data_IF_126285637069
#
_entry.id   IF_126285637069
#
_cell.length_a   1.000
_cell.length_b   1.000
_cell.length_c   1.000
_cell.angle_alpha   90.00
_cell.angle_beta   90.00
_cell.angle_gamma   90.00
#
_symmetry.space_group_name_H-M   'P 1'
#
loop_
_entity.id
_entity.type
_entity.pdbx_description
1 polymer ?
#
# COMPACT_ATOMS: atom_id res chain seq x y z
N UNK A 1 60.07 -53.63 46.75
CA UNK A 1 59.83 -52.32 46.53
C UNK A 1 59.80 -52.26 44.60
N UNK A 2 60.90 -52.84 44.45
CA UNK A 2 61.73 -52.86 42.97
C UNK A 2 60.26 -53.69 41.86
N UNK A 3 59.53 -54.75 41.98
CA UNK A 3 58.57 -55.15 41.51
C UNK A 3 56.85 -54.28 41.58
N UNK A 4 56.99 -53.79 42.67
CA UNK A 4 55.76 -52.12 42.09
C UNK A 4 56.30 -51.55 41.71
N UNK A 5 57.59 -51.20 41.47
CA UNK A 5 57.95 -50.03 40.35
C UNK A 5 57.82 -50.22 38.88
N UNK A 6 58.58 -51.87 38.55
CA UNK A 6 58.07 -52.31 36.93
C UNK A 6 56.86 -52.76 36.60
N UNK A 7 56.01 -53.10 37.43
CA UNK A 7 54.99 -52.81 36.90
C UNK A 7 53.99 -51.59 37.04
N UNK A 8 54.59 -50.46 37.47
CA UNK A 8 54.07 -49.55 37.52
C UNK A 8 54.53 -48.28 35.89
N UNK A 9 55.58 -48.78 35.74
CA UNK A 9 56.44 -48.80 34.53
C UNK A 9 55.53 -48.86 32.84
N UNK A 10 55.06 -50.39 33.39
CA UNK A 10 55.06 -51.09 32.26
C UNK A 10 53.14 -50.28 32.09
N UNK A 11 52.70 -50.29 33.30
CA UNK A 11 51.37 -49.44 33.11
C UNK A 11 51.41 -47.92 32.53
N UNK A 12 52.16 -47.41 32.74
CA UNK A 12 53.16 -46.35 32.16
C UNK A 12 53.27 -46.30 30.82
N UNK A 13 53.92 -47.30 30.34
CA UNK A 13 53.90 -47.47 28.68
C UNK A 13 52.46 -47.88 27.65
N UNK A 14 51.64 -48.97 28.41
CA UNK A 14 50.37 -48.80 28.02
C UNK A 14 49.46 -47.48 27.85
N UNK A 15 49.82 -46.96 29.33
CA UNK A 15 48.73 -45.57 29.07
C UNK A 15 49.15 -44.59 27.64
N UNK A 16 50.63 -44.65 28.02
CA UNK A 16 50.92 -43.94 26.64
C UNK A 16 51.40 -44.25 25.60
N UNK A 17 50.98 -45.72 25.03
CA UNK A 17 50.77 -46.10 23.68
C UNK A 17 49.37 -45.93 23.71
N UNK A 18 48.12 -46.14 24.50
CA UNK A 18 46.47 -45.54 24.35
C UNK A 18 46.59 -44.14 24.24
N UNK A 19 47.31 -43.15 24.89
CA UNK A 19 47.60 -42.25 24.75
C UNK A 19 47.83 -41.05 23.30
N UNK A 20 48.92 -42.02 22.86
CA UNK A 20 48.83 -41.76 21.37
C UNK A 20 48.26 -42.42 20.32
N UNK A 21 47.21 -43.50 20.79
CA UNK A 21 46.33 -44.05 19.70
C UNK A 21 45.29 -42.82 19.93
N UNK A 22 44.58 -43.07 21.13
CA UNK A 22 43.88 -41.76 20.94
C UNK A 22 44.39 -40.31 20.49
N UNK A 23 45.37 -40.17 20.60
CA UNK A 23 45.51 -38.49 19.71
C UNK A 23 45.52 -39.08 18.48
N UNK A 24 46.09 -40.17 17.82
CA UNK A 24 45.86 -40.15 16.41
C UNK A 24 44.50 -40.68 16.49
N UNK A 25 43.68 -41.23 16.79
CA UNK A 25 42.15 -41.24 16.84
C UNK A 25 41.42 -39.58 16.33
N UNK A 26 41.85 -38.79 17.08
CA UNK A 26 41.39 -37.41 17.74
C UNK A 26 41.85 -36.74 16.39
N UNK A 27 42.88 -37.03 15.92
CA UNK A 27 43.19 -36.52 14.69
C UNK A 27 42.60 -36.74 13.50
N UNK A 28 42.48 -38.03 13.29
CA UNK A 28 41.62 -38.72 11.85
C UNK A 28 40.16 -38.11 11.81
N UNK A 29 39.51 -38.39 13.08
CA UNK A 29 38.08 -37.79 13.47
C UNK A 29 37.87 -36.42 13.13
N UNK A 30 39.05 -35.35 13.88
CA UNK A 30 39.46 -33.81 13.36
C UNK A 30 39.54 -33.39 12.24
N UNK A 31 40.15 -34.27 11.70
CA UNK A 31 40.34 -34.39 9.38
C UNK A 31 39.17 -34.81 8.86
N UNK A 32 38.22 -35.60 9.65
CA UNK A 32 37.22 -36.03 8.68
C UNK A 32 36.31 -34.97 8.91
N UNK A 33 36.03 -34.16 10.28
CA UNK A 33 35.21 -33.61 10.54
C UNK A 33 35.24 -32.06 9.79
N UNK A 34 36.74 -31.48 9.93
CA UNK A 34 37.22 -30.25 8.63
C UNK A 34 36.84 -30.88 7.23
N UNK A 35 36.90 -31.93 6.69
CA UNK A 35 36.81 -32.63 5.14
C UNK A 35 35.60 -32.47 5.53
N UNK A 36 34.38 -32.69 5.70
CA UNK A 36 32.98 -33.18 6.42
C UNK A 36 32.38 -31.41 6.47
N UNK A 37 32.85 -30.35 7.02
CA UNK A 37 32.98 -28.87 7.04
C UNK A 37 32.97 -28.43 5.44
N UNK A 38 34.27 -28.63 4.83
CA UNK A 38 34.53 -28.39 3.54
C UNK A 38 33.23 -28.51 2.49
N UNK A 39 32.66 -30.38 2.66
CA UNK A 39 32.21 -30.50 1.53
C UNK A 39 30.55 -30.21 1.90
N UNK A 40 30.07 -29.88 3.33
CA UNK A 40 28.83 -28.90 3.54
C UNK A 40 29.11 -27.20 3.13
N UNK A 41 29.89 -26.53 3.29
CA UNK A 41 30.18 -25.48 2.69
C UNK A 41 30.21 -25.16 1.32
N UNK A 42 30.72 -26.00 0.57
CA UNK A 42 30.51 -26.48 -1.04
C UNK A 42 29.34 -26.51 -1.12
N UNK A 43 28.87 -27.30 -0.92
CA UNK A 43 26.96 -27.60 -0.91
C UNK A 43 26.51 -26.62 -0.43
N UNK A 44 26.13 -26.16 0.34
CA UNK A 44 25.58 -24.73 0.81
C UNK A 44 25.82 -23.19 -0.21
N UNK A 45 27.52 -23.76 -0.88
CA UNK A 45 27.74 -22.63 -1.94
C UNK A 45 26.54 -22.86 -3.27
N UNK A 46 26.65 -23.86 -3.32
CA UNK A 46 26.02 -24.72 -4.66
C UNK A 46 24.74 -24.37 -4.31
N UNK A 47 23.59 -24.83 -3.33
CA UNK A 47 22.43 -24.86 -3.13
C UNK A 47 22.16 -22.79 -3.38
N UNK A 48 22.53 -21.75 -2.53
CA UNK A 48 22.60 -20.25 -2.68
C UNK A 48 22.49 -20.21 -4.15
N UNK A 49 23.80 -20.55 -4.53
CA UNK A 49 23.60 -19.99 -6.37
C UNK A 49 22.34 -20.67 -6.45
N UNK A 50 21.96 -21.90 -6.89
CA UNK A 50 20.93 -22.16 -7.65
C UNK A 50 19.61 -21.55 -7.16
N UNK A 51 19.62 -21.25 -5.20
CA UNK A 51 18.32 -20.02 -5.11
C UNK A 51 18.46 -18.83 -5.89
N UNK A 52 19.53 -18.21 -6.15
CA UNK A 52 19.62 -16.92 -7.36
C UNK A 52 19.25 -16.86 -8.25
N UNK A 53 19.74 -17.99 -9.13
CA UNK A 53 19.31 -18.86 -9.93
C UNK A 53 17.82 -18.73 -10.40
N UNK A 54 17.06 -19.67 -9.52
CA UNK A 54 15.91 -19.45 -9.46
C UNK A 54 15.17 -17.97 -9.29
N UNK A 55 15.62 -17.33 -8.56
CA UNK A 55 15.03 -15.87 -7.81
C UNK A 55 14.95 -14.78 -9.45
N UNK A 56 16.35 -15.21 -9.89
CA UNK A 56 16.69 -14.21 -11.39
C UNK A 56 15.05 -14.72 -12.16
N UNK A 57 15.05 -16.32 -12.53
CA UNK A 57 14.03 -16.26 -13.60
C UNK A 57 12.78 -16.14 -13.05
N UNK A 58 12.75 -16.28 -12.08
CA UNK A 58 11.27 -15.99 -11.81
C UNK A 58 10.73 -14.60 -11.56
N UNK A 59 12.00 -13.55 -11.20
CA UNK A 59 11.92 -12.15 -12.01
C UNK A 59 11.85 -11.76 -13.04
N UNK A 60 12.39 -12.74 -13.83
CA UNK A 60 12.17 -12.33 -15.61
C UNK A 60 10.90 -12.83 -16.13
N UNK A 61 10.20 -13.68 -15.15
CA UNK A 61 9.27 -14.33 -15.76
C UNK A 61 7.65 -13.13 -15.45
N UNK A 62 7.91 -12.94 -13.83
CA UNK A 62 7.10 -11.90 -13.84
C UNK A 62 7.00 -10.71 -14.55
N UNK A 63 8.36 -10.39 -14.96
CA UNK A 63 8.45 -9.20 -16.23
C UNK A 63 7.92 -9.41 -17.56
N UNK A 64 7.99 -10.38 -18.08
CA UNK A 64 7.58 -11.35 -19.18
C UNK A 64 6.08 -11.35 -19.41
N UNK A 65 5.36 -11.55 -17.82
CA UNK A 65 4.28 -11.73 -18.05
C UNK A 65 3.51 -10.42 -18.00
N UNK A 66 4.02 -9.66 -17.14
CA UNK A 66 3.56 -8.04 -16.84
C UNK A 66 3.34 -7.73 -18.51
N UNK A 67 4.29 -7.69 -19.32
CA UNK A 67 4.47 -7.40 -20.88
C UNK A 67 3.38 -7.99 -21.55
N UNK A 68 3.26 -8.95 -21.32
CA UNK A 68 2.43 -10.14 -22.40
C UNK A 68 0.81 -9.84 -21.83
N UNK A 69 0.51 -9.06 -20.09
CA UNK A 69 -0.69 -8.43 -19.97
C UNK A 69 -1.24 -7.28 -20.44
N UNK A 70 0.16 -6.81 -20.43
CA UNK A 70 -0.06 -4.88 -21.46
C UNK A 70 -0.41 -5.33 -22.75
N UNK A 71 0.35 -6.32 -23.39
CA UNK A 71 0.16 -6.51 -25.04
C UNK A 71 -1.47 -7.14 -25.22
N UNK A 72 -1.78 -8.05 -24.15
CA UNK A 72 -2.86 -7.98 -24.63
C UNK A 72 -3.92 -7.25 -24.83
N UNK A 73 -4.30 -6.19 -23.64
CA UNK A 73 -4.77 -5.02 -23.50
C UNK A 73 -4.81 -4.29 -24.65
N UNK A 74 -3.74 -4.00 -25.40
CA UNK A 74 -3.53 -3.02 -26.54
C UNK A 74 -3.91 -4.18 -27.76
N UNK A 75 -3.83 -5.55 -28.08
CA UNK A 75 -4.56 -6.41 -28.47
C UNK A 75 -6.04 -5.88 -28.51
N UNK A 76 -6.72 -5.98 -27.47
CA UNK A 76 -8.15 -5.64 -26.96
C UNK A 76 -8.73 -4.55 -27.94
N UNK A 77 -7.75 -3.41 -27.40
CA UNK A 77 -7.99 -2.00 -27.80
C UNK A 77 -7.92 -1.70 -29.18
N UNK A 78 -7.26 -2.49 -30.16
CA UNK A 78 -6.70 -3.00 -31.45
C UNK A 78 -7.97 -3.45 -31.84
N UNK A 79 -8.50 -4.81 -31.50
CA UNK A 79 -9.85 -5.25 -31.95
C UNK A 79 -11.05 -4.28 -31.97
N UNK A 80 -11.27 -3.75 -30.91
CA UNK A 80 -12.33 -2.82 -30.64
C UNK A 80 -12.37 -1.57 -31.96
N UNK A 81 -11.23 -0.89 -32.11
CA UNK A 81 -10.98 -0.20 -33.21
C UNK A 81 -11.57 -1.02 -34.34
N UNK A 82 -11.03 -2.13 -34.94
CA UNK A 82 -11.42 -2.88 -36.21
C UNK A 82 -12.66 -3.00 -35.83
N UNK A 83 -13.06 -3.52 -34.89
CA UNK A 83 -15.10 -4.19 -34.78
C UNK A 83 -15.34 -2.39 -34.91
N UNK A 84 -15.20 -1.38 -34.44
CA UNK A 84 -15.31 -0.18 -34.92
C UNK A 84 -15.30 0.24 -36.58
N UNK A 85 -14.23 0.41 -37.18
CA UNK A 85 -14.26 0.01 -38.67
C UNK A 85 -14.97 -0.15 -39.34
N UNK A 86 -15.04 -1.52 -39.01
CA UNK A 86 -16.17 -2.35 -39.88
C UNK A 86 -17.37 -2.08 -39.80
N UNK A 87 -17.86 -1.71 -38.98
CA UNK A 87 -19.27 -1.01 -38.69
C UNK A 87 -19.69 0.25 -39.74
N UNK A 88 -18.09 1.44 -39.46
CA UNK A 88 -18.33 2.15 -40.66
C UNK A 88 -18.22 2.04 -41.77
N UNK A 89 -17.55 1.11 -42.24
CA UNK A 89 -17.27 0.67 -43.65
C UNK A 89 -19.14 0.31 -43.94
N UNK A 90 -19.43 -0.47 -43.13
CA UNK A 90 -20.86 -1.10 -43.65
C UNK A 90 -21.95 0.09 -43.49
N UNK A 91 -21.95 0.60 -42.55
CA UNK A 91 -23.03 1.93 -42.64
C UNK A 91 -22.80 3.09 -43.92
N UNK A 92 -21.61 3.82 -44.08
CA UNK A 92 -20.93 3.71 -45.44
C UNK A 92 -21.57 3.11 -46.69
N UNK A 93 -21.40 1.60 -46.82
CA UNK A 93 -21.88 0.85 -47.98
C UNK A 93 -23.34 0.94 -48.11
N UNK A 94 -24.29 1.39 -46.94
CA UNK A 94 -25.37 1.52 -46.40
C UNK A 94 -25.96 2.36 -47.38
N UNK A 95 -24.99 3.76 -47.04
CA UNK A 95 -25.41 5.38 -47.57
C UNK A 95 -24.85 5.14 -48.86
N UNK A 96 -24.33 4.56 -49.36
CA UNK A 96 -23.78 4.20 -50.64
C UNK A 96 -25.38 4.14 -51.33
N UNK A 97 -25.88 2.88 -50.84
CA UNK A 97 -27.25 2.06 -51.65
C UNK A 97 -28.09 2.87 -51.78
N UNK A 98 -28.36 3.90 -50.86
CA UNK A 98 -29.49 4.71 -50.73
C UNK A 98 -29.15 6.22 -51.51
N UNK A 99 -27.92 6.40 -51.72
CA UNK A 99 -27.72 7.56 -52.77
C UNK A 99 -28.08 7.23 -53.99
N UNK A 100 -27.63 5.76 -54.08
CA UNK A 100 -28.13 4.61 -55.61
C UNK A 100 -29.62 5.22 -56.15
N UNK A 101 -30.38 4.66 -55.07
CA UNK A 101 -31.85 4.44 -55.16
C UNK A 101 -31.85 6.27 -55.37
N UNK A 102 -31.48 7.00 -54.73
CA UNK A 102 -32.18 8.53 -54.91
C UNK A 102 -31.70 8.73 -55.99
N UNK A 103 -30.50 8.20 -56.62
CA UNK A 103 -30.46 9.13 -57.86
C UNK A 103 -30.97 8.50 -59.12
N UNK A 104 -31.57 7.00 -58.67
CA UNK A 104 -32.78 6.59 -59.99
C UNK A 104 -33.72 7.17 -60.13
N UNK A 105 -34.25 7.83 -58.79
CA UNK A 105 -35.64 8.38 -59.07
C UNK A 105 -35.41 9.76 -59.31
N UNK A 106 -34.04 10.77 -59.40
CA UNK A 106 -33.80 11.73 -59.74
C UNK A 106 -33.83 11.66 -61.32
N UNK A 107 -33.29 10.80 -62.13
CA UNK A 107 -33.09 10.37 -63.78
C UNK A 107 -34.84 10.18 -63.98
N UNK A 108 -35.49 9.25 -63.47
CA UNK A 108 -37.06 9.40 -63.87
C UNK A 108 -37.74 10.84 -63.64
N UNK A 109 -37.88 11.49 -62.85
CA UNK A 109 -38.19 12.85 -62.56
C UNK A 109 -37.56 14.16 -63.79
N UNK A 110 -36.39 13.71 -63.87
CA UNK A 110 -35.82 14.69 -64.90
C UNK A 110 -36.33 14.15 -66.12
N UNK A 111 -36.32 13.08 -66.59
CA UNK A 111 -37.23 12.57 -67.78
C UNK A 111 -38.51 12.73 -67.89
N UNK A 112 -39.54 12.69 -66.61
CA UNK A 112 -40.91 13.70 -66.77
C UNK A 112 -41.01 15.44 -66.79
N UNK A 113 -39.59 15.81 -66.26
CA UNK A 113 -39.62 17.44 -66.62
C UNK A 113 -39.22 17.55 -68.32
N UNK A 114 -38.86 16.65 -68.83
CA UNK A 114 -38.34 16.77 -70.17
C UNK A 114 -39.32 16.65 -70.96
N UNK A 115 -40.27 15.72 -70.90
CA UNK A 115 -41.38 15.28 -71.63
C UNK A 115 -42.42 16.48 -71.25
N UNK A 116 -42.53 16.91 -69.99
CA UNK A 116 -43.55 18.05 -69.96
C UNK A 116 -43.34 19.27 -70.36
N UNK A 117 -42.05 19.73 -70.69
CA UNK A 117 -41.48 21.18 -70.85
C UNK A 117 -41.78 20.63 -72.96
N UNK A 118 -41.52 19.44 -73.26
CA UNK A 118 -41.94 18.92 -74.69
C UNK A 118 -43.23 19.19 -75.26
N UNK A 119 -44.28 18.86 -74.01
CA UNK A 119 -45.78 19.11 -74.35
C UNK A 119 -45.98 20.48 -74.46
N UNK A 120 -45.06 20.83 -73.40
CA UNK A 120 -45.47 22.60 -73.20
C UNK A 120 -44.95 23.27 -74.24
N UNK A 121 -44.12 22.93 -75.27
CA UNK A 121 -43.23 23.47 -76.68
C UNK A 121 -44.26 23.31 -77.30
N UNK A 122 -44.91 22.03 -77.60
CA UNK A 122 -45.95 21.46 -78.56
C UNK A 122 -47.14 22.71 -78.49
N UNK A 123 -47.89 22.80 -77.07
CA UNK A 123 -49.12 23.65 -76.76
C UNK A 123 -48.36 24.91 -77.15
N UNK A 124 -47.30 25.66 -76.55
CA UNK A 124 -46.76 27.05 -77.03
C UNK A 124 -47.13 27.27 -78.93
N UNK A 125 -46.69 25.97 -79.46
CA UNK A 125 -46.57 26.24 -81.03
C UNK A 125 -47.91 25.86 -81.63
N UNK A 126 -49.06 25.45 -81.07
CA UNK A 126 -50.17 25.02 -81.39
C UNK A 126 -51.11 25.94 -80.82
N UNK A 127 -50.35 26.99 -79.68
CA UNK A 127 -51.18 28.31 -79.35
C UNK A 127 -51.03 29.38 -80.43
N UNK A 128 -49.55 29.35 -80.82
CA UNK A 128 -48.91 30.57 -81.28
C UNK A 128 -49.52 30.53 -83.20
N UNK A 129 -49.77 28.49 -83.72
CA UNK A 129 -50.15 28.53 -85.08
C UNK A 129 -51.79 29.32 -84.39
N UNK A 130 -52.27 28.78 -83.55
CA UNK A 130 -54.01 29.34 -83.11
C UNK A 130 -54.23 30.61 -83.47
N UNK A 131 -53.43 32.18 -82.73
CA UNK A 131 -53.12 33.14 -82.66
C UNK A 131 -52.47 33.50 -83.92
N UNK A 132 -51.42 33.20 -84.98
CA UNK A 132 -51.40 33.34 -86.42
C UNK A 132 -52.97 32.94 -87.39
N UNK A 133 -53.52 31.89 -87.06
CA UNK A 133 -54.57 31.66 -88.08
C UNK A 133 -56.08 32.74 -87.46
N UNK A 134 -55.41 33.28 -86.37
CA UNK A 134 -56.56 34.32 -85.18
C UNK A 134 -56.44 36.08 -85.75
N UNK A 135 -54.82 36.24 -86.22
CA UNK A 135 -54.36 37.41 -86.45
C UNK A 135 -54.39 37.33 -87.83
N UNK A 136 -54.28 36.71 -88.86
CA UNK A 136 -54.89 36.98 -89.86
C UNK A 136 -55.96 37.60 -90.60
N UNK A 137 -55.74 38.55 -91.35
CA UNK A 137 -57.21 39.66 -91.33
C UNK A 137 -57.86 39.23 -92.95
N UNK A 138 -57.50 37.89 -93.54
CA UNK A 138 -57.73 37.49 -94.68
C UNK A 138 -59.13 36.61 -94.72
N UNK A 139 -59.53 36.30 -93.25
CA UNK A 139 -60.70 35.25 -93.19
C UNK A 139 -62.27 36.16 -92.68
N UNK A 140 -62.44 36.43 -93.89
CA UNK A 140 -63.84 37.32 -93.96
C UNK A 140 -64.55 36.97 -92.65
N UNK A 141 -64.87 35.96 -92.59
CA UNK A 141 -65.90 35.45 -91.28
C UNK A 141 -65.28 35.80 -89.69
N UNK A 142 -64.19 36.33 -89.50
CA UNK A 142 -63.78 36.63 -88.24
C UNK A 142 -63.50 37.98 -87.75
N UNK A 143 -63.81 38.90 -88.81
CA UNK A 143 -64.14 40.47 -88.72
C UNK A 143 -65.46 40.60 -88.20
N UNK A 144 -65.13 40.68 -86.55
CA UNK A 144 -66.14 41.09 -85.46
C UNK A 144 -65.96 42.68 -85.50
N UNK A 145 -66.82 43.82 -85.99
CA UNK A 145 -66.07 44.86 -85.44
C UNK A 145 -67.06 44.73 -84.35
N UNK A 146 -65.90 45.08 -83.06
CA UNK A 146 -66.15 45.20 -81.91
C UNK A 146 -66.88 46.40 -81.25
N UNK A 147 -68.12 46.03 -81.16
CA UNK A 147 -68.99 47.26 -80.92
C UNK A 147 -68.66 47.52 -78.78
N UNK A 148 -67.65 48.59 -78.60
CA UNK A 148 -67.67 49.26 -77.75
C UNK A 148 -67.97 50.46 -78.24
N UNK A 149 -69.22 50.80 -77.44
CA UNK A 149 -69.25 52.26 -76.89
C UNK A 149 -68.33 52.80 -75.64
N UNK A 150 -67.34 53.48 -75.73
CA UNK A 150 -66.79 53.73 -74.51
C UNK A 150 -68.20 54.01 -73.70
N UNK A 151 -67.68 53.33 -72.38
CA UNK A 151 -68.69 53.51 -71.37
C UNK A 151 -69.56 55.31 -71.09
N UNK A 152 -70.33 55.79 -70.91
CA UNK A 152 -71.05 56.45 -70.24
C UNK A 152 -70.30 56.92 -69.38
N UNK A 153 -70.03 58.33 -68.74
CA UNK A 153 -69.73 58.71 -67.63
C UNK A 153 -70.64 58.08 -66.18
N UNK A 154 -71.73 57.98 -66.57
CA UNK A 154 -72.64 57.30 -65.57
C UNK A 154 -72.65 56.15 -65.36
N UNK A 155 -72.34 55.42 -66.67
CA UNK A 155 -72.06 54.21 -66.13
C UNK A 155 -70.58 53.66 -65.40
N UNK A 156 -69.51 54.80 -65.75
CA UNK A 156 -68.36 54.47 -64.88
C UNK A 156 -68.96 55.06 -63.66
N UNK A 157 -69.72 56.08 -63.28
CA UNK A 157 -69.73 55.89 -61.78
C UNK A 157 -70.66 55.22 -61.09
N UNK A 158 -71.44 54.63 -61.71
CA UNK A 158 -72.34 53.31 -61.50
C UNK A 158 -71.24 52.09 -61.05
N UNK A 159 -70.30 51.93 -61.58
CA UNK A 159 -69.08 51.27 -61.95
C UNK A 159 -68.21 51.45 -60.10
N UNK A 160 -67.49 52.77 -60.29
CA UNK A 160 -67.02 53.28 -58.79
C UNK A 160 -67.65 52.81 -58.02
N UNK A 161 -69.11 53.06 -57.81
CA UNK A 161 -70.23 53.12 -56.34
C UNK A 161 -69.85 51.42 -56.18
N UNK A 162 -70.04 50.32 -56.91
CA UNK A 162 -70.20 49.16 -56.81
C UNK A 162 -68.55 48.54 -56.39
N UNK A 163 -67.83 48.96 -56.85
CA UNK A 163 -66.10 48.85 -56.50
C UNK A 163 -66.25 49.59 -54.43
N UNK A 164 -66.60 50.84 -54.88
CA UNK A 164 -66.39 51.07 -53.30
C UNK A 164 -67.09 50.17 -52.45
N UNK A 165 -68.45 49.84 -52.91
CA UNK A 165 -69.16 48.76 -51.47
C UNK A 165 -68.11 48.04 -51.40
N UNK A 166 -67.66 47.08 -52.78
CA UNK A 166 -67.29 45.97 -52.60
C UNK A 166 -65.34 46.01 -51.69
N UNK A 167 -64.90 47.15 -51.90
CA UNK A 167 -63.66 47.72 -50.75
C UNK A 167 -64.48 47.95 -49.79
N UNK A 168 -65.69 48.47 -49.10
CA UNK A 168 -66.01 48.79 -47.50
C UNK A 168 -66.12 46.77 -47.25
N UNK A 169 -66.92 45.80 -48.22
CA UNK A 169 -66.54 44.73 -47.71
C UNK A 169 -65.16 44.30 -47.09
N UNK A 170 -64.34 44.39 -48.45
CA UNK A 170 -63.55 43.92 -47.85
C UNK A 170 -62.57 44.26 -46.85
N UNK A 171 -62.65 45.75 -46.45
CA UNK A 171 -62.19 46.56 -45.31
C UNK A 171 -62.61 45.90 -44.00
N UNK A 172 -64.33 45.66 -43.69
CA UNK A 172 -64.65 45.20 -42.64
C UNK A 172 -64.38 43.48 -42.49
N UNK A 173 -64.04 43.06 -43.56
CA UNK A 173 -63.02 41.36 -43.71
C UNK A 173 -61.91 41.42 -43.40
N UNK A 174 -60.88 42.65 -43.53
CA UNK A 174 -59.72 42.68 -43.25
C UNK A 174 -59.60 42.88 -41.67
N UNK A 175 -60.70 43.86 -41.01
CA UNK A 175 -60.67 44.15 -39.49
C UNK A 175 -61.20 43.09 -39.25
N UNK A 176 -62.03 42.41 -39.40
CA UNK A 176 -63.00 41.00 -38.41
C UNK A 176 -61.25 40.30 -38.34
N UNK A 177 -60.60 40.02 -39.49
CA UNK A 177 -59.32 39.07 -39.14
C UNK A 177 -58.00 39.65 -38.26
N UNK A 178 -58.04 41.09 -38.48
CA UNK A 178 -57.23 41.87 -37.45
C UNK A 178 -57.91 41.53 -35.79
N UNK A 179 -58.48 41.75 -35.57
CA UNK A 179 -59.52 41.13 -34.63
C UNK A 179 -59.00 39.80 -33.83
N UNK A 180 -59.45 38.50 -35.13
CA UNK A 180 -58.91 37.38 -34.38
C UNK A 180 -57.35 37.26 -34.32
N UNK A 181 -56.49 38.24 -35.41
CA UNK A 181 -55.39 38.02 -35.14
C UNK A 181 -54.47 38.62 -33.84
N UNK A 182 -55.04 39.50 -33.32
CA UNK A 182 -55.10 40.04 -31.90
C UNK A 182 -55.10 39.05 -30.84
N UNK A 183 -56.18 38.46 -31.12
CA UNK A 183 -56.11 37.12 -30.01
C UNK A 183 -55.59 36.58 -29.70
N UNK A 184 -55.45 35.55 -31.10
CA UNK A 184 -54.40 34.74 -31.48
C UNK A 184 -52.65 34.67 -31.07
N UNK A 185 -52.50 36.09 -31.00
CA UNK A 185 -51.31 36.84 -30.43
C UNK A 185 -51.17 37.09 -29.05
N UNK A 186 -52.55 37.22 -28.39
CA UNK A 186 -52.64 37.50 -27.08
C UNK A 186 -52.39 36.10 -26.04
N UNK A 187 -52.57 34.97 -26.95
CA UNK A 187 -53.07 33.81 -26.59
C UNK A 187 -51.52 32.75 -26.65
N UNK A 188 -51.10 33.12 -27.58
CA UNK A 188 -49.56 32.89 -28.19
C UNK A 188 -48.74 33.27 -26.73
N UNK A 189 -48.64 34.80 -26.85
CA UNK A 189 -47.63 35.33 -25.75
C UNK A 189 -48.35 34.73 -24.04
N UNK A 190 -49.43 34.44 -24.51
CA UNK A 190 -49.63 34.04 -22.72
C UNK A 190 -48.92 32.64 -22.48
N UNK A 191 -49.35 32.29 -23.38
CA UNK A 191 -48.86 30.09 -23.88
C UNK A 191 -47.23 30.52 -23.67
N UNK A 192 -46.54 31.34 -24.17
CA UNK A 192 -45.13 31.54 -23.79
C UNK A 192 -44.99 31.49 -22.66
N UNK A 193 -45.24 32.75 -22.14
CA UNK A 193 -45.03 33.10 -20.66
C UNK A 193 -45.14 31.98 -19.65
N UNK A 194 -46.80 31.08 -20.20
CA UNK A 194 -46.39 29.78 -19.18
C UNK A 194 -44.87 28.73 -18.99
N UNK A 195 -45.14 28.73 -20.45
CA UNK A 195 -43.85 27.56 -21.02
C UNK A 195 -42.73 28.11 -20.43
N UNK A 196 -42.05 29.34 -20.54
CA UNK A 196 -40.87 30.42 -19.52
C UNK A 196 -41.29 29.88 -18.30
N UNK A 197 -42.52 30.08 -17.56
CA UNK A 197 -42.00 29.93 -16.58
C UNK A 197 -42.13 28.58 -15.59
N UNK A 198 -42.89 27.42 -16.52
CA UNK A 198 -42.75 26.14 -16.14
C UNK A 198 -40.73 25.75 -16.44
N UNK A 199 -40.28 26.29 -17.84
CA UNK A 199 -39.05 26.18 -17.56
C UNK A 199 -38.09 26.30 -16.51
N UNK A 200 -38.51 27.69 -15.95
CA UNK A 200 -37.86 28.28 -14.80
C UNK A 200 -38.23 27.49 -13.43
N UNK A 201 -39.85 26.88 -13.36
CA UNK A 201 -39.88 26.27 -12.02
C UNK A 201 -38.96 24.89 -12.05
N UNK A 202 -39.22 23.80 -13.29
CA UNK A 202 -38.03 23.08 -13.42
C UNK A 202 -36.67 23.04 -13.33
N UNK A 203 -36.51 23.78 -13.78
CA UNK A 203 -34.70 24.83 -13.49
C UNK A 203 -34.27 24.56 -11.93
N UNK A 204 -35.33 25.67 -10.89
CA UNK A 204 -35.40 25.45 -9.75
C UNK A 204 -35.49 24.26 -9.13
N UNK A 205 -35.80 23.39 -9.46
CA UNK A 205 -36.75 21.63 -9.36
C UNK A 205 -35.18 21.19 -8.90
N UNK A 206 -34.48 21.25 -9.99
CA UNK A 206 -33.73 20.32 -10.78
C UNK A 206 -31.82 21.11 -10.01
N UNK A 207 -31.90 22.26 -9.47
CA UNK A 207 -31.21 22.52 -8.52
C UNK A 207 -31.49 22.38 -6.77
N UNK A 208 -32.14 22.51 -6.56
CA UNK A 208 -32.85 22.09 -5.14
C UNK A 208 -32.66 20.58 -5.45
N UNK A 209 -32.86 19.60 -6.42
CA UNK A 209 -32.52 18.44 -6.35
C UNK A 209 -30.95 18.20 -6.26
N UNK A 210 -30.43 19.11 -7.19
CA UNK A 210 -29.02 18.78 -7.14
C UNK A 210 -28.27 19.01 -5.78
N UNK A 211 -28.62 20.06 -5.19
CA UNK A 211 -27.55 20.36 -4.00
C UNK A 211 -28.33 19.71 -2.87
N UNK A 212 -29.72 19.04 -2.77
CA UNK A 212 -29.73 17.90 -1.65
C UNK A 212 -29.41 16.49 -1.89
N UNK A 213 -28.70 16.10 -3.94
CA UNK A 213 -27.79 15.03 -3.65
C UNK A 213 -26.68 15.23 -2.89
N UNK A 214 -25.98 16.70 -3.53
CA UNK A 214 -24.63 17.22 -2.76
C UNK A 214 -24.66 16.65 -1.33
N UNK A 215 -25.85 17.37 -1.02
CA UNK A 215 -25.82 16.96 0.89
C UNK A 215 -25.91 15.84 1.40
N UNK A 216 -26.56 14.44 0.46
CA UNK A 216 -26.96 13.72 1.05
C UNK A 216 -25.69 12.77 0.56
N UNK A 217 -24.42 13.23 -0.37
CA UNK A 217 -23.47 12.67 -0.37
C UNK A 217 -22.48 13.10 0.65
N UNK A 218 -22.53 14.19 1.17
CA UNK A 218 -21.71 14.59 2.41
C UNK A 218 -22.06 14.32 3.43
N UNK A 219 -23.12 13.87 3.82
CA UNK A 219 -23.98 13.18 5.13
C UNK A 219 -23.22 11.66 5.08
N UNK A 220 -23.73 10.64 3.80
CA UNK A 220 -22.81 9.78 3.74
C UNK A 220 -21.64 9.15 4.05
N UNK A 221 -20.74 10.41 3.60
CA UNK A 221 -19.15 10.51 3.24
C UNK A 221 -19.00 10.46 5.16
N UNK A 222 -19.63 11.22 5.77
CA UNK A 222 -19.71 11.48 7.40
C UNK A 222 -20.37 9.99 8.06
N UNK A 223 -20.84 9.34 7.72
CA UNK A 223 -21.76 8.25 8.43
C UNK A 223 -20.24 7.10 7.85
N UNK A 224 -19.81 7.24 6.67
CA UNK A 224 -18.73 6.10 6.44
C UNK A 224 -17.75 6.29 7.32
N UNK A 225 -17.14 7.42 7.83
CA UNK A 225 -16.23 8.45 8.91
C UNK A 225 -16.94 7.33 9.86
N UNK A 226 -17.56 8.14 10.44
CA UNK A 226 -18.27 7.11 12.28
C UNK A 226 -18.16 5.75 11.93
N UNK A 227 -18.66 5.48 11.57
CA UNK A 227 -18.56 3.87 10.87
C UNK A 227 -17.32 3.31 10.79
N UNK A 228 -16.74 3.85 10.43
CA UNK A 228 -14.95 3.32 10.45
C UNK A 228 -14.58 3.39 11.89
N UNK A 229 -14.92 4.61 12.62
CA UNK A 229 -14.34 4.82 13.91
C UNK A 229 -15.29 3.79 15.00
N UNK A 230 -16.43 3.93 14.90
CA UNK A 230 -17.29 2.32 15.77
C UNK A 230 -16.74 1.56 15.40
N UNK A 231 -16.34 1.21 14.10
CA UNK A 231 -15.61 -0.27 14.01
C UNK A 231 -13.96 -0.41 14.96
N UNK A 232 -13.09 0.95 14.66
CA UNK A 232 -11.75 0.34 15.43
C UNK A 232 -11.87 0.72 16.85
N UNK A 233 -12.87 1.24 17.77
CA UNK A 233 -13.60 1.47 18.92
C UNK A 233 -14.37 0.46 19.55
N UNK A 234 -14.51 -0.70 18.34
CA UNK A 234 -14.92 -1.92 18.86
C UNK A 234 -14.28 -2.87 18.99
N UNK A 235 -13.12 -3.03 18.09
CA UNK A 235 -12.20 -3.93 17.78
C UNK A 235 -11.31 -3.51 19.01
N UNK A 236 -11.00 -2.58 19.25
CA UNK A 236 -10.25 -2.23 20.56
C UNK A 236 -10.73 -2.57 21.78
N UNK A 237 -12.23 -2.54 21.82
CA UNK A 237 -12.44 -2.98 22.83
C UNK A 237 -12.58 -4.61 23.22
N UNK A 238 -12.93 -5.11 22.21
CA UNK A 238 -12.93 -6.43 22.19
C UNK A 238 -11.59 -7.23 22.61
N UNK A 239 -10.52 -6.54 21.99
CA UNK A 239 -9.01 -6.66 22.42
C UNK A 239 -8.36 -6.47 23.38
N UNK A 240 -9.21 -5.76 24.55
CA UNK A 240 -9.12 -5.43 26.05
C UNK A 240 -9.50 -6.38 26.25
N UNK A 241 -10.76 -6.61 26.31
CA UNK A 241 -11.75 -7.94 27.08
C UNK A 241 -10.94 -8.45 27.03
N UNK A 242 -10.39 -9.15 25.53
CA UNK A 242 -9.50 -10.64 25.63
C UNK A 242 -8.56 -10.79 26.33
N UNK A 243 -7.54 -9.26 26.57
CA UNK A 243 -6.23 -9.26 27.49
C UNK A 243 -6.74 -9.16 28.77
N UNK A 244 -8.18 -8.89 28.99
CA UNK A 244 -8.28 -8.38 30.44
C UNK A 244 -8.65 -10.24 30.40
N UNK A 245 -9.10 -11.00 29.81
CA UNK A 245 -9.67 -12.59 30.46
C UNK A 245 -8.27 -13.17 30.66
N UNK A 246 -7.22 -12.94 29.76
CA UNK A 246 -5.67 -13.68 29.50
C UNK A 246 -5.05 -13.28 31.18
N UNK A 247 -5.60 -11.92 31.77
CA UNK A 247 -4.82 -11.45 32.94
C UNK A 247 -5.81 -12.37 33.65
N UNK A 248 -7.00 -12.17 33.95
CA UNK A 248 -7.22 -13.08 34.71
C UNK A 248 -7.46 -14.50 35.03
N UNK A 249 -7.11 -15.20 33.39
CA UNK A 249 -7.24 -16.80 33.48
C UNK A 249 -5.36 -16.58 34.74
N UNK A 250 -4.27 -16.13 33.81
CA UNK A 250 -3.08 -15.65 34.39
C UNK A 250 -3.24 -15.68 35.91
N UNK A 251 -3.56 -14.50 36.93
CA UNK A 251 -4.51 -14.30 37.86
C UNK A 251 -5.03 -15.65 38.74
N UNK A 252 -5.96 -16.46 37.76
CA UNK A 252 -6.11 -17.37 38.58
C UNK A 252 -5.11 -18.45 39.18
N UNK A 253 -4.55 -18.89 37.78
CA UNK A 253 -3.08 -19.27 37.76
C UNK A 253 -2.17 -19.03 39.18
N UNK A 254 -1.87 -17.95 39.24
CA UNK A 254 -1.29 -17.53 40.25
C UNK A 254 -1.87 -17.93 41.74
N UNK A 255 -3.00 -17.26 41.54
CA UNK A 255 -3.96 -17.99 42.98
C UNK A 255 -3.75 -19.41 43.53
N UNK A 256 -3.89 -20.05 42.56
CA UNK A 256 -4.05 -21.32 42.68
C UNK A 256 -2.04 -21.95 43.05
N UNK A 257 -1.57 -21.67 42.55
CA UNK A 257 -0.48 -21.63 42.76
C UNK A 257 -0.03 -21.15 44.22
N UNK A 258 -0.51 -19.97 44.44
CA UNK A 258 0.38 -19.77 46.35
C UNK A 258 -1.02 -20.37 46.69
N UNK A 259 -1.72 -20.98 46.67
CA UNK A 259 -2.72 -21.89 47.58
C UNK A 259 -1.81 -23.24 47.82
N UNK A 260 -1.39 -23.65 47.05
CA UNK A 260 -0.58 -24.68 46.94
C UNK A 260 0.89 -24.62 47.32
N UNK A 261 1.00 -23.25 48.10
CA UNK A 261 2.79 -22.70 48.25
C UNK A 261 3.59 -22.42 47.41
N UNK A 262 3.52 -22.54 46.45
CA UNK A 262 4.08 -22.58 45.68
C UNK A 262 3.96 -20.72 44.84
N UNK A 263 5.46 -19.96 44.52
CA UNK A 263 5.73 -19.13 44.21
C UNK A 263 4.74 -18.53 42.69
N UNK A 264 3.92 -17.69 42.74
CA UNK A 264 2.68 -16.82 41.97
C UNK A 264 3.18 -17.34 40.82
N UNK A 265 4.32 -16.74 40.19
CA UNK A 265 4.46 -16.87 38.70
C UNK A 265 6.24 -17.12 38.67
N UNK A 266 6.41 -17.44 37.16
CA UNK A 266 8.22 -18.36 37.05
C UNK A 266 9.11 -16.99 37.37
N UNK A 267 8.49 -15.78 36.86
CA UNK A 267 9.28 -14.54 36.76
C UNK A 267 9.61 -14.36 38.48
N UNK A 268 8.31 -14.43 39.07
CA UNK A 268 8.65 -14.03 40.62
C UNK A 268 9.90 -15.17 40.96
N UNK A 269 9.64 -16.24 40.91
CA UNK A 269 10.62 -17.29 41.27
C UNK A 269 12.17 -16.96 40.86
N UNK A 270 12.38 -16.79 39.99
CA UNK A 270 13.19 -16.75 39.22
C UNK A 270 13.97 -15.25 39.59
N UNK A 271 13.09 -13.90 39.66
CA UNK A 271 13.78 -13.14 40.71
C UNK A 271 14.14 -12.88 42.34
N UNK A 272 12.98 -13.87 42.54
CA UNK A 272 13.60 -14.49 44.33
C UNK A 272 14.99 -15.01 44.31
N UNK A 273 14.85 -16.24 43.68
CA UNK A 273 16.35 -16.89 43.07
C UNK A 273 17.61 -15.55 42.86
N UNK A 274 17.32 -14.78 42.01
CA UNK A 274 18.41 -13.57 41.91
C UNK A 274 18.81 -12.74 43.22
N UNK A 275 17.51 -12.24 44.07
CA UNK A 275 17.54 -11.73 45.20
C UNK A 275 18.13 -12.87 46.51
N UNK A 276 18.19 -14.04 46.54
CA UNK A 276 18.89 -14.89 47.56
C UNK A 276 20.23 -15.42 47.28
N UNK A 277 20.33 -15.20 45.82
CA UNK A 277 21.69 -15.02 45.20
C UNK A 277 22.51 -13.85 45.76
N UNK A 278 22.24 -12.83 45.71
CA UNK A 278 22.43 -11.58 45.64
C UNK A 278 22.72 -11.12 47.57
N UNK A 279 22.06 -11.89 48.37
CA UNK A 279 21.99 -11.85 49.59
C UNK A 279 23.38 -12.49 49.97
N UNK A 280 23.33 -13.79 49.31
CA UNK A 280 24.26 -14.53 49.92
C UNK A 280 25.87 -13.91 49.55
N UNK A 281 25.73 -13.24 48.61
CA UNK A 281 27.07 -12.47 47.70
C UNK A 281 27.40 -11.18 48.98
N UNK A 282 26.45 -10.58 49.28
CA UNK A 282 26.76 -9.66 50.28
C UNK A 282 26.81 -10.10 51.60
N UNK A 283 26.19 -11.02 52.03
CA UNK A 283 26.31 -11.57 52.85
C UNK A 283 28.37 -11.88 53.21
N UNK A 284 28.41 -12.71 52.13
CA UNK A 284 29.83 -13.70 52.24
C UNK A 284 30.64 -11.96 51.91
N UNK A 285 30.38 -10.84 51.42
CA UNK A 285 31.35 -9.54 50.93
C UNK A 285 31.15 -9.02 52.45
N UNK A 286 30.14 -9.04 52.95
CA UNK A 286 30.39 -8.57 54.54
C UNK A 286 31.23 -9.43 55.39
N UNK A 287 31.35 -10.62 55.63
CA UNK A 287 32.14 -11.20 55.98
C UNK A 287 33.85 -11.47 55.80
N UNK A 288 34.02 -10.90 54.53
CA UNK A 288 35.34 -10.76 54.16
C UNK A 288 35.77 -9.34 54.11
N UNK A 289 34.72 -8.58 54.55
CA UNK A 289 35.17 -7.45 55.25
C UNK A 289 35.45 -7.14 56.25
N UNK A 290 34.76 -8.13 57.08
CA UNK A 290 34.52 -8.29 58.60
C UNK A 290 36.14 -8.79 58.99
N UNK A 291 36.61 -9.86 58.51
CA UNK A 291 37.62 -10.22 58.74
C UNK A 291 38.92 -9.46 58.28
N UNK A 292 38.85 -8.87 56.87
CA UNK A 292 40.08 -7.89 56.60
C UNK A 292 40.02 -6.72 57.59
N UNK A 293 39.16 -6.11 58.52
CA UNK A 293 38.91 -5.16 59.44
C UNK A 293 39.36 -5.92 60.88
N UNK A 294 39.26 -6.69 61.04
CA UNK A 294 39.83 -7.72 62.10
C UNK A 294 41.27 -8.07 62.13
N UNK A 295 41.58 -7.90 60.88
CA UNK A 295 43.07 -8.21 60.55
C UNK A 295 43.59 -6.87 60.40
N UNK A 296 43.21 -5.95 59.79
CA UNK A 296 43.87 -4.55 59.92
C UNK A 296 43.78 -4.02 61.37
N UNK A 297 42.76 -4.26 62.36
CA UNK A 297 42.91 -4.06 63.94
C UNK A 297 44.05 -5.00 64.06
N UNK A 298 44.31 -5.89 63.89
CA UNK A 298 45.38 -6.99 64.45
C UNK A 298 46.95 -6.65 64.34
N UNK A 299 46.98 -5.89 62.86
CA UNK A 299 48.44 -5.03 62.22
C UNK A 299 48.51 -3.76 62.48
N UNK A 300 47.61 -3.17 63.65
CA UNK A 300 47.57 -1.51 64.00
C UNK A 300 48.34 -1.51 65.07
N UNK A 301 49.57 -0.73 64.96
CA UNK A 301 50.54 -1.00 65.96
C UNK A 301 50.29 0.11 66.91
N UNK A 302 50.24 0.25 68.69
CA UNK A 302 50.17 1.38 69.50
C UNK A 302 50.13 3.17 68.92
N UNK A 303 51.17 2.98 68.00
CA UNK A 303 51.60 4.29 67.03
C UNK A 303 49.85 4.84 66.40
N UNK A 304 49.44 3.96 66.07
CA UNK A 304 48.33 4.03 64.70
C UNK A 304 49.14 3.58 63.65
N UNK A 305 49.68 2.79 63.06
CA UNK A 305 50.57 3.10 61.89
C UNK A 305 50.21 1.62 62.02
N UNK A 306 49.63 0.94 60.09
CA UNK A 306 49.38 -0.25 59.75
C UNK A 306 50.47 -0.61 59.25
N UNK A 307 50.64 -2.00 59.68
CA UNK A 307 51.83 -2.67 59.53
C UNK A 307 51.47 -4.20 58.77
N UNK A 308 51.79 -4.33 57.35
CA UNK A 308 51.68 -5.05 56.21
C UNK A 308 52.72 -6.59 56.68
N UNK A 309 53.38 -6.16 57.89
CA UNK A 309 54.36 -7.67 58.38
C UNK A 309 53.45 -8.55 59.36
N UNK A 310 53.42 -9.63 59.54
CA UNK A 310 53.16 -11.06 59.92
C UNK A 310 53.48 -10.79 61.09
N UNK A 311 52.87 -10.35 62.16
CA UNK A 311 53.03 -10.20 64.17
C UNK A 311 53.84 -11.85 64.03
N UNK A 312 55.44 -11.07 64.54
CA UNK A 312 56.07 -12.29 64.73
C UNK A 312 55.58 -12.98 66.61
N UNK A 313 55.37 -14.54 66.28
CA UNK A 313 54.83 -15.33 68.11
C UNK A 313 56.03 -15.05 68.71
N UNK A 314 54.98 -14.13 69.54
CA UNK A 314 55.89 -13.43 70.78
C UNK A 314 56.07 -14.42 72.27
N UNK A 315 55.42 -15.54 72.14
CA UNK A 315 55.28 -16.69 72.87
C UNK A 315 55.40 -18.33 72.63
N UNK A 316 55.89 -18.78 73.74
CA UNK A 316 55.50 -20.21 72.66
C UNK A 316 55.01 -20.96 74.35
N UNK A 317 53.74 -21.93 73.97
CA UNK A 317 53.36 -22.66 74.36
C UNK A 317 54.34 -24.02 74.71
N UNK A 318 55.15 -23.83 75.89
CA UNK A 318 55.87 -25.68 76.67
C UNK A 318 54.47 -26.74 76.81
N UNK A 319 55.15 -27.83 75.98
CA UNK A 319 54.33 -28.68 76.21
C UNK A 319 53.82 -29.46 77.59
N UNK A 320 55.00 -29.40 78.30
CA UNK A 320 55.36 -30.31 79.52
C UNK A 320 55.28 -29.32 81.01
N UNK A 321 54.54 -28.06 80.58
CA UNK A 321 54.28 -27.66 81.84
C UNK A 321 52.34 -27.77 82.26
N UNK A 322 51.57 -27.60 83.66
CA UNK A 322 50.64 -28.50 83.84
C UNK A 322 49.35 -27.05 83.01
N UNK A 323 50.05 -26.01 82.98
CA UNK A 323 48.93 -24.86 82.64
C UNK A 323 49.39 -24.69 80.92
N UNK A 324 48.70 -24.46 80.42
CA UNK A 324 49.32 -23.90 78.63
C UNK A 324 49.27 -22.29 78.59
N UNK A 325 50.24 -21.57 79.73
CA UNK A 325 50.34 -20.27 79.36
C UNK A 325 51.38 -19.72 79.02
N UNK A 326 51.28 -19.36 77.99
CA UNK A 326 51.78 -18.74 76.66
C UNK A 326 53.71 -17.77 77.52
N UNK A 327 54.71 -18.47 77.49
CA UNK A 327 55.89 -17.95 77.57
C UNK A 327 56.61 -17.39 76.99
N UNK A 328 57.24 -15.81 77.19
CA UNK A 328 57.81 -14.94 76.35
C UNK A 328 58.83 -15.66 75.92
N UNK A 329 59.57 -15.78 74.62
CA UNK A 329 60.37 -16.07 74.05
C UNK A 329 61.64 -15.08 74.88
N UNK A 330 62.64 -15.33 75.79
CA UNK A 330 63.37 -14.48 76.07
C UNK A 330 64.59 -14.12 75.67
N UNK A 331 65.59 -13.78 75.51
CA UNK A 331 66.85 -13.16 75.12
C UNK A 331 67.42 -13.73 73.46
N UNK A 332 66.81 -15.15 73.73
CA UNK A 332 67.20 -16.25 72.69
C UNK A 332 65.71 -16.71 71.68
N UNK A 333 65.02 -15.69 71.19
CA UNK A 333 64.39 -16.05 70.92
C UNK A 333 64.38 -16.50 68.95
N UNK A 334 63.79 -17.70 68.75
CA UNK A 334 63.63 -17.96 67.70
C UNK A 334 63.50 -17.55 66.18
N UNK A 335 64.56 -16.82 65.37
CA UNK A 335 64.32 -16.33 64.07
C UNK A 335 63.79 -16.66 63.19
N UNK A 336 62.73 -16.47 62.80
CA UNK A 336 61.97 -16.49 61.41
C UNK A 336 62.57 -15.96 60.33
N UNK A 337 63.74 -16.70 59.34
CA UNK A 337 63.72 -15.89 58.13
C UNK A 337 62.99 -15.47 57.30
N UNK A 338 63.05 -14.27 57.16
CA UNK A 338 62.11 -13.76 55.82
C UNK A 338 62.40 -14.09 54.47
N UNK A 339 61.33 -14.28 54.38
CA UNK A 339 61.61 -14.93 52.62
C UNK A 339 62.32 -13.82 51.58
N UNK A 340 63.46 -13.80 50.80
CA UNK A 340 64.28 -13.07 50.63
C UNK A 340 62.83 -12.60 49.41
N UNK A 341 62.66 -11.53 49.55
CA UNK A 341 61.86 -10.13 48.92
C UNK A 341 62.27 -10.57 47.14
N UNK A 342 61.16 -10.11 46.73
CA UNK A 342 61.24 -10.22 44.88
C UNK A 342 62.53 -9.74 44.15
N UNK A 343 62.77 -8.67 45.15
CA UNK A 343 64.04 -7.45 44.58
C UNK A 343 65.91 -8.65 44.51
N UNK A 344 65.28 -9.46 45.51
CA UNK A 344 67.18 -10.40 45.42
C UNK A 344 67.38 -10.91 44.21
N UNK A 345 66.67 -11.29 43.01
CA UNK A 345 67.05 -11.93 42.04
C UNK A 345 68.81 -11.69 41.48
N UNK A 346 69.55 -10.80 41.80
CA UNK A 346 70.98 -10.59 41.24
C UNK A 346 72.13 -10.43 42.18
N UNK A 347 72.03 -11.61 43.01
CA UNK A 347 73.30 -11.88 43.73
C UNK A 347 73.98 -13.00 43.10
N UNK A 348 75.43 -13.21 42.28
CA UNK A 348 75.74 -13.84 41.72
C UNK A 348 76.64 -14.41 42.92
N UNK A 349 76.66 -16.02 43.22
CA UNK A 349 77.92 -16.42 43.92
C UNK A 349 78.53 -16.28 43.78
N UNK A 350 80.00 -16.21 44.18
CA UNK A 350 81.31 -16.60 43.75
C UNK A 350 81.54 -18.19 43.84
N UNK A 351 82.61 -18.27 42.78
CA UNK A 351 83.23 -19.64 42.30
C UNK A 351 84.00 -19.78 43.07
N UNK A 352 84.51 -20.72 44.08
CA UNK A 352 85.53 -21.45 44.73
C UNK A 352 86.48 -21.87 43.51
N UNK A 353 87.69 -21.02 43.64
CA UNK A 353 88.87 -21.69 43.16
C UNK A 353 89.27 -23.14 43.67
N UNK A 354 90.11 -24.36 42.91
CA UNK A 354 90.23 -25.48 43.32
C UNK A 354 92.15 -25.50 44.25
N UNK A 355 91.64 -25.96 45.57
CA UNK A 355 92.87 -26.43 46.24
C UNK A 355 94.09 -26.99 45.47
N UNK A 356 95.68 -27.43 45.26
CA UNK A 356 95.84 -27.89 45.03
C UNK A 356 96.68 -28.34 45.72
N UNK A 357 96.97 -29.30 46.57
CA UNK A 357 97.26 -30.05 47.86
C UNK A 357 99.23 -29.95 47.28
#
# INVERSE_FOLDING_TARGET
MEQKHRHKDLDLTKLKQDISSLKQELLRTRGACEAAQQSHSTLVFQVQKGDEEIRTLNDTLNAMERRIQSNNIEVESLDDTISFLKRDISEKKRQIVVCQKQLTCKKSLEEEINLLQTQLLECKDQNLALEKSLENPDFESRIRKLQGSDPSPEELISKIQQLEVKLGEKEQQLHEKELVYEQEDRLCNALQAKVDRSRQDTLEQAMKANKMKASIKKCTKKVKAVAAELAMVKANAMALQQERQEEELRLDVCRQRLEQGLPPSEDMEQEWLRYLRDEHRRHADQQLRAKMSEDEERQELPSGTITTAEPRPNAYIPLDDPLPLPKPYGALAPYKPSQPGTSMRHIRKPKPRPIEI
#
